data_IF_765753196297
#
_entry.id   IF_765753196297
#
_cell.length_a   1.000
_cell.length_b   1.000
_cell.length_c   1.000
_cell.angle_alpha   90.00
_cell.angle_beta   90.00
_cell.angle_gamma   90.00
#
_symmetry.space_group_name_H-M   'P 1'
#
loop_
_entity.id
_entity.type
_entity.pdbx_description
1 polymer ?
#
# COMPACT_ATOMS: atom_id res chain seq x y z
N UNK A 1 2.32 -7.05 12.14
CA UNK A 1 1.29 -6.70 11.60
C UNK A 1 1.18 -4.96 11.98
N UNK A 2 0.65 -4.40 12.93
CA UNK A 2 0.06 -3.40 13.47
C UNK A 2 1.49 -2.51 13.58
N UNK A 3 2.95 -2.91 13.92
CA UNK A 3 4.13 -2.05 13.97
C UNK A 3 4.34 -1.72 12.57
N UNK A 4 4.26 -2.13 11.31
CA UNK A 4 4.25 -1.96 9.77
C UNK A 4 3.51 -1.11 9.26
N UNK A 5 2.12 -1.05 9.67
CA UNK A 5 1.12 -0.08 9.19
C UNK A 5 1.27 1.55 10.30
N UNK A 6 1.59 1.45 11.29
CA UNK A 6 1.88 2.40 11.98
C UNK A 6 3.44 3.06 11.32
N UNK A 7 4.84 2.43 11.33
CA UNK A 7 5.63 2.99 10.21
C UNK A 7 5.52 3.49 9.38
N UNK A 8 4.62 2.78 8.66
CA UNK A 8 3.90 2.79 7.05
C UNK A 8 3.34 4.31 6.73
N UNK A 9 2.49 4.60 7.52
CA UNK A 9 2.11 6.05 7.22
C UNK A 9 2.92 7.26 7.67
N UNK A 10 4.21 7.44 7.98
CA UNK A 10 4.73 8.43 8.08
C UNK A 10 5.75 8.74 7.09
N UNK A 11 6.06 7.49 6.33
CA UNK A 11 6.69 7.44 5.21
C UNK A 11 6.21 7.66 3.76
N UNK A 12 4.40 7.60 3.97
CA UNK A 12 3.43 7.62 2.74
C UNK A 12 3.48 9.21 2.86
N UNK A 13 2.91 9.88 3.72
CA UNK A 13 3.25 11.25 4.06
C UNK A 13 4.16 12.02 3.99
N UNK A 14 5.30 11.89 4.00
CA UNK A 14 6.58 12.04 3.76
C UNK A 14 6.69 12.02 2.42
N UNK A 15 6.94 11.30 2.05
CA UNK A 15 6.76 11.27 -0.18
C UNK A 15 5.71 12.40 -0.39
N UNK A 16 4.47 12.50 -0.05
CA UNK A 16 2.83 13.19 -0.53
C UNK A 16 3.47 14.37 -0.32
N UNK A 17 3.92 14.94 1.02
CA UNK A 17 4.45 16.11 0.82
C UNK A 17 5.83 16.69 0.51
N UNK A 18 6.52 16.07 -0.74
CA UNK A 18 7.45 16.65 -1.49
C UNK A 18 7.42 15.66 -2.56
N UNK A 19 5.85 15.36 -3.41
CA UNK A 19 6.06 14.97 -4.37
C UNK A 19 5.76 15.57 -5.43
N UNK A 20 6.78 15.80 -6.52
CA UNK A 20 7.32 16.66 -7.47
C UNK A 20 6.31 16.06 -8.62
N UNK A 21 6.20 14.56 -9.02
CA UNK A 21 5.93 14.47 -9.94
C UNK A 21 4.88 13.04 -9.46
N UNK A 22 3.94 12.62 -11.08
CA UNK A 22 3.10 11.92 -10.71
C UNK A 22 3.05 10.57 -10.16
N UNK A 23 4.41 10.15 -10.31
CA UNK A 23 4.81 8.85 -9.41
C UNK A 23 5.01 9.12 -8.09
N UNK A 24 5.35 10.34 -7.63
CA UNK A 24 5.81 10.31 -6.27
C UNK A 24 4.46 10.30 -5.34
N UNK A 25 3.42 11.06 -6.41
CA UNK A 25 2.06 10.64 -5.53
C UNK A 25 1.31 9.38 -5.27
N UNK A 26 1.43 8.98 -6.51
CA UNK A 26 1.14 7.43 -6.48
C UNK A 26 1.89 6.48 -5.63
N UNK A 27 3.12 6.35 -5.03
CA UNK A 27 3.99 5.63 -4.76
C UNK A 27 3.54 6.52 -2.79
N UNK A 28 3.06 7.45 -2.49
CA UNK A 28 2.62 8.00 -1.69
C UNK A 28 1.50 7.75 -1.01
N UNK A 29 0.62 7.55 -1.63
CA UNK A 29 -0.94 6.89 -2.33
C UNK A 29 -0.45 5.19 -1.65
N UNK A 30 0.21 4.55 -2.15
CA UNK A 30 0.95 3.37 -2.04
C UNK A 30 1.24 3.05 -0.66
N UNK A 31 2.21 3.60 -0.20
CA UNK A 31 2.32 3.39 1.17
C UNK A 31 1.11 3.57 1.81
N UNK A 32 0.42 4.61 2.06
CA UNK A 32 -0.34 4.41 3.13
C UNK A 32 -1.84 3.19 2.68
N UNK A 33 -1.93 3.09 1.74
CA UNK A 33 -2.28 1.74 0.80
C UNK A 33 -2.10 0.95 2.14
N UNK A 34 -1.15 -0.11 2.08
CA UNK A 34 -0.24 -1.19 2.72
C UNK A 34 -0.49 -0.50 4.10
N UNK A 35 -0.24 0.32 4.88
CA UNK A 35 -0.77 0.84 5.95
C UNK A 35 -1.79 0.04 6.56
N UNK A 36 -2.97 0.47 5.83
CA UNK A 36 -4.21 0.70 6.21
C UNK A 36 -4.28 -1.28 5.62
N UNK A 37 -3.91 -1.80 4.87
CA UNK A 37 -3.93 -3.29 4.18
C UNK A 37 -3.60 -3.83 5.88
N UNK A 38 -2.01 -3.82 6.25
CA UNK A 38 -1.54 -3.83 7.69
C UNK A 38 -2.15 -3.87 8.30
N UNK A 39 -2.92 -2.58 8.71
CA UNK A 39 -3.79 -2.84 9.76
C UNK A 39 -4.94 -3.56 9.74
N UNK A 40 -6.05 -4.06 8.60
CA UNK A 40 -6.35 -4.63 8.58
C UNK A 40 -6.31 -5.91 9.00
N UNK A 41 -5.03 -6.98 8.67
CA UNK A 41 -4.30 -7.53 8.80
C UNK A 41 -4.43 -7.79 10.39
N UNK A 42 -3.79 -6.43 11.47
CA UNK A 42 -4.27 -6.49 12.72
C UNK A 42 -5.69 -6.73 13.54
N UNK A 43 -6.23 -6.19 12.58
CA UNK A 43 -7.96 -6.29 12.98
C UNK A 43 -8.44 -7.65 12.80
N UNK A 44 -8.12 -8.25 11.36
CA UNK A 44 -8.36 -9.63 11.29
C UNK A 44 -7.74 -10.73 11.99
N UNK A 45 -6.86 -10.45 12.58
CA UNK A 45 -5.79 -11.62 13.36
C UNK A 45 -5.91 -11.91 15.18
N UNK A 46 -5.76 -10.03 15.61
CA UNK A 46 -5.57 -10.01 16.88
C UNK A 46 -7.35 -9.80 17.44
N UNK A 47 -7.75 -8.61 17.32
CA UNK A 47 -9.18 -8.41 18.00
C UNK A 47 -10.35 -9.38 17.23
N UNK A 48 -10.10 -10.01 15.79
CA UNK A 48 -10.69 -10.52 14.86
C UNK A 48 -12.15 -9.71 14.41
N UNK A 49 -12.02 -8.40 14.23
CA UNK A 49 -13.05 -7.74 13.93
C UNK A 49 -13.51 -7.31 12.67
N UNK A 50 -12.68 -8.43 11.46
CA UNK A 50 -12.91 -8.10 10.08
C UNK A 50 -13.10 -9.36 9.94
N UNK A 51 -13.58 -9.84 8.33
CA UNK A 51 -13.99 -11.29 7.92
C UNK A 51 -12.23 -11.33 7.12
N UNK A 52 -12.36 -12.48 6.98
CA UNK A 52 -10.65 -12.85 5.81
C UNK A 52 -11.58 -12.91 4.29
N UNK A 53 -12.65 -12.92 4.05
CA UNK A 53 -12.86 -12.91 2.98
C UNK A 53 -12.93 -11.34 2.53
N UNK A 54 -13.03 -10.69 3.19
CA UNK A 54 -13.00 -9.09 2.75
C UNK A 54 -11.23 -8.56 2.71
N UNK A 55 -10.82 -8.70 3.88
CA UNK A 55 -9.11 -8.57 3.86
C UNK A 55 -8.49 -8.99 2.48
N UNK A 56 -8.90 -10.21 2.25
CA UNK A 56 -8.56 -11.64 1.20
C UNK A 56 -9.09 -10.24 -0.80
N UNK A 57 -9.80 -9.96 -0.19
CA UNK A 57 -10.12 -9.22 -1.82
C UNK A 57 -9.37 -8.01 -1.64
N UNK A 58 -9.07 -6.95 -0.31
CA UNK A 58 -8.78 -6.05 -0.41
C UNK A 58 -7.27 -6.31 -0.71
N UNK A 59 -6.47 -7.22 -0.42
CA UNK A 59 -5.32 -7.96 -0.64
C UNK A 59 -4.76 -8.24 -2.29
N UNK A 60 -5.83 -8.77 -2.74
CA UNK A 60 -5.82 -8.97 -4.23
C UNK A 60 -5.91 -7.85 -5.06
N UNK A 61 -6.95 -6.93 -4.79
CA UNK A 61 -6.76 -5.52 -5.22
C UNK A 61 -5.37 -4.94 -5.19
N UNK A 62 -5.09 -4.58 -4.16
CA UNK A 62 -3.66 -3.92 -3.61
C UNK A 62 -2.75 -4.12 -4.74
N UNK A 63 -2.30 -5.48 -3.72
CA UNK A 63 -1.15 -6.38 -4.48
C UNK A 63 -1.42 -6.42 -6.31
N UNK A 64 -2.42 -6.03 -7.05
CA UNK A 64 -2.87 -5.67 -8.63
C UNK A 64 -1.84 -4.74 -8.92
N UNK A 65 -2.92 -3.59 -8.33
CA UNK A 65 -2.72 -2.13 -8.51
C UNK A 65 -1.44 -1.43 -8.27
N UNK A 66 -1.20 -2.05 -7.27
CA UNK A 66 0.27 -1.24 -6.11
C UNK A 66 1.88 -2.35 -6.15
N UNK A 67 1.55 -3.70 -6.55
CA UNK A 67 2.48 -3.92 -6.83
C UNK A 67 3.14 -4.66 -7.94
N UNK A 68 2.05 -5.69 -8.82
CA UNK A 68 2.08 -6.34 -9.92
C UNK A 68 2.27 -4.87 -10.98
N UNK A 69 1.23 -4.40 -11.46
CA UNK A 69 1.01 -3.16 -12.66
C UNK A 69 2.10 -2.53 -12.21
N UNK A 70 2.59 -1.30 -11.09
CA UNK A 70 3.76 -0.89 -11.83
C UNK A 70 4.81 -1.46 -11.76
N UNK A 71 5.20 -2.79 -10.92
CA UNK A 71 6.68 -3.68 -11.32
C UNK A 71 6.85 -3.84 -12.63
N UNK A 72 5.41 -4.28 -13.29
CA UNK A 72 5.97 -4.46 -14.24
C UNK A 72 6.21 -3.31 -15.38
N UNK A 73 5.49 -1.96 -15.13
CA UNK A 73 5.66 -1.23 -16.07
C UNK A 73 7.06 -1.01 -15.72
N UNK A 74 7.68 -0.69 -14.52
CA UNK A 74 9.27 -0.08 -14.43
C UNK A 74 10.06 -1.33 -15.10
N UNK A 75 10.05 -2.62 -14.97
CA UNK A 75 10.69 -3.74 -15.91
C UNK A 75 10.36 -3.70 -17.52
N UNK A 76 9.16 -3.10 -18.03
CA UNK A 76 9.11 -2.54 -19.25
C UNK A 76 10.01 -1.03 -19.76
N UNK A 77 10.43 0.02 -18.93
CA UNK A 77 10.92 0.78 -18.91
C UNK A 77 9.95 1.82 -19.00
N UNK A 78 8.39 1.81 -19.12
CA UNK A 78 7.55 2.56 -19.21
C UNK A 78 7.68 3.56 -17.87
N UNK A 79 7.89 3.52 -16.92
CA UNK A 79 7.89 3.94 -15.70
C UNK A 79 9.83 4.39 -15.52
N UNK A 80 9.95 5.45 -15.69
CA UNK A 80 11.42 6.00 -15.34
C UNK A 80 11.48 6.05 -13.64
N UNK A 81 12.03 5.90 -12.68
CA UNK A 81 12.43 6.26 -11.45
C UNK A 81 13.53 7.02 -11.12
#
# INVERSE_FOLDING_TARGET
SLFVAITAVPIGVEILMNAQQAWDWWLGLDWLAWAVLWFFYFLLLVPRRLSASFVGAVTLLEGILTAWLPGYLILRGHLAI
#
